data_IF_304217480792
#
_entry.id   IF_304217480792
#
_cell.length_a   1.000
_cell.length_b   1.000
_cell.length_c   1.000
_cell.angle_alpha   90.00
_cell.angle_beta   90.00
_cell.angle_gamma   90.00
#
_symmetry.space_group_name_H-M   'P 1'
#
loop_
_entity.id
_entity.type
_entity.pdbx_description
1 polymer ?
#
# COMPACT_ATOMS: atom_id res chain seq x y z
N UNK A 1 -0.16 38.56 -8.85
CA UNK A 1 0.71 38.03 -8.00
C UNK A 1 2.01 37.41 -9.26
N UNK A 2 3.10 37.29 -8.89
CA UNK A 2 4.13 36.75 -9.60
C UNK A 2 3.68 35.37 -9.57
N UNK A 3 3.63 34.70 -10.28
CA UNK A 3 3.74 32.78 -10.55
C UNK A 3 4.59 32.79 -9.59
N UNK A 4 4.82 32.01 -8.75
CA UNK A 4 5.79 31.43 -8.03
C UNK A 4 6.66 30.73 -8.74
N UNK A 5 8.06 31.41 -8.53
CA UNK A 5 8.90 30.72 -9.07
C UNK A 5 9.22 29.47 -9.17
N UNK A 6 9.60 28.45 -10.15
CA UNK A 6 9.92 27.18 -10.11
C UNK A 6 10.65 26.22 -8.98
N UNK A 7 11.47 27.12 -8.87
CA UNK A 7 12.20 27.27 -7.25
C UNK A 7 10.94 27.26 -6.16
N UNK A 8 10.44 28.19 -5.87
CA UNK A 8 9.37 28.23 -4.95
C UNK A 8 8.25 27.05 -4.58
N UNK A 9 7.83 26.92 -5.95
CA UNK A 9 7.03 25.39 -5.60
C UNK A 9 7.83 24.10 -5.15
N UNK A 10 9.46 24.13 -5.60
CA UNK A 10 9.93 22.81 -5.06
C UNK A 10 10.29 22.99 -3.58
N UNK A 11 10.71 24.56 -2.55
CA UNK A 11 10.65 24.60 -1.82
C UNK A 11 9.41 23.93 -1.12
N UNK A 12 8.44 24.57 -1.47
CA UNK A 12 6.72 24.30 -0.55
C UNK A 12 6.61 22.66 -1.17
N UNK A 13 6.91 21.86 -1.91
CA UNK A 13 6.97 20.29 -2.09
C UNK A 13 7.85 19.65 -1.29
N UNK A 14 8.53 20.09 -0.74
CA UNK A 14 9.69 19.85 0.03
C UNK A 14 9.24 20.24 1.43
N UNK A 15 8.99 21.14 2.07
CA UNK A 15 8.51 21.53 3.10
C UNK A 15 7.12 20.61 3.50
N UNK A 16 6.36 20.26 2.51
CA UNK A 16 5.13 19.30 2.39
C UNK A 16 6.06 18.52 2.96
N UNK A 17 6.38 17.64 2.27
CA UNK A 17 6.80 15.85 2.43
C UNK A 17 7.89 16.11 3.44
N UNK A 18 8.62 16.76 4.27
CA UNK A 18 9.19 17.44 5.32
C UNK A 18 8.17 16.98 6.70
N UNK A 19 6.71 17.86 6.64
CA UNK A 19 5.84 17.73 7.01
C UNK A 19 5.65 16.90 7.54
N UNK A 20 4.66 15.76 6.45
CA UNK A 20 4.29 14.65 6.05
C UNK A 20 5.39 13.65 7.21
N UNK A 21 6.33 13.80 6.29
CA UNK A 21 7.38 12.72 7.24
C UNK A 21 7.59 13.04 8.80
N UNK A 22 7.55 14.35 9.03
CA UNK A 22 7.53 14.30 10.73
C UNK A 22 6.35 13.75 11.32
N UNK A 23 5.11 14.10 10.42
CA UNK A 23 4.18 13.72 11.30
C UNK A 23 3.79 12.11 11.34
N UNK A 24 3.73 11.31 9.87
CA UNK A 24 4.49 10.09 9.75
C UNK A 24 5.58 9.32 10.75
N UNK A 25 6.29 9.75 11.14
CA UNK A 25 7.42 9.53 11.93
C UNK A 25 6.89 9.52 13.47
N UNK A 26 6.45 10.74 14.01
CA UNK A 26 5.60 10.88 15.62
C UNK A 26 4.32 9.84 15.36
N UNK A 27 3.58 8.91 14.33
CA UNK A 27 2.64 8.28 14.52
C UNK A 27 3.40 7.12 14.29
N UNK A 28 4.57 6.71 13.80
CA UNK A 28 4.67 5.01 13.38
C UNK A 28 4.07 4.39 15.05
N UNK A 29 3.56 3.19 14.48
CA UNK A 29 3.07 2.13 15.38
C UNK A 29 4.21 1.50 16.31
N UNK A 30 3.90 0.85 17.62
CA UNK A 30 5.16 0.50 18.28
C UNK A 30 4.80 -1.04 18.19
N UNK A 31 4.04 -1.80 18.39
CA UNK A 31 3.27 -3.27 19.10
C UNK A 31 2.56 -3.65 17.78
N UNK A 32 2.81 -3.75 16.69
CA UNK A 32 1.98 -4.53 15.96
C UNK A 32 2.72 -5.11 14.63
N UNK A 33 2.27 -6.15 14.18
CA UNK A 33 2.67 -6.10 12.56
C UNK A 33 1.71 -6.97 11.92
N UNK A 34 1.68 -6.66 10.93
CA UNK A 34 0.52 -7.35 9.78
C UNK A 34 1.18 -8.50 9.02
N UNK A 35 0.31 -9.99 8.71
CA UNK A 35 0.59 -10.92 8.21
C UNK A 35 1.57 -10.78 6.68
N UNK A 36 1.59 -9.69 5.57
CA UNK A 36 2.10 -9.68 4.78
C UNK A 36 3.10 -8.61 5.24
N UNK A 37 3.24 -7.35 6.11
CA UNK A 37 4.40 -7.40 6.73
C UNK A 37 5.67 -7.84 7.24
N UNK A 38 5.19 -9.03 8.37
CA UNK A 38 6.16 -10.01 8.03
C UNK A 38 7.05 -10.92 7.12
N UNK A 39 5.97 -11.21 6.41
CA UNK A 39 6.14 -11.89 5.15
C UNK A 39 7.21 -11.36 4.22
N UNK A 40 7.08 -9.26 3.85
CA UNK A 40 7.95 -8.86 3.23
C UNK A 40 9.30 -8.91 3.81
N UNK A 41 9.50 -8.61 5.13
CA UNK A 41 10.54 -8.96 6.42
C UNK A 41 11.60 -9.84 6.02
N UNK A 42 10.91 -11.11 6.26
CA UNK A 42 11.28 -12.52 5.80
C UNK A 42 12.14 -12.74 4.24
N UNK A 43 11.15 -12.30 3.46
CA UNK A 43 12.11 -12.79 2.23
C UNK A 43 13.13 -11.34 1.85
N UNK A 44 12.78 -10.23 2.34
CA UNK A 44 14.50 -9.29 2.79
C UNK A 44 15.27 -9.85 3.15
N UNK A 45 14.93 -10.59 4.31
CA UNK A 45 15.96 -11.22 5.01
C UNK A 45 16.81 -12.37 4.26
N UNK A 46 16.06 -13.02 3.51
CA UNK A 46 16.80 -14.00 3.04
C UNK A 46 17.52 -13.56 1.88
N UNK A 47 16.87 -12.50 1.16
CA UNK A 47 17.47 -12.00 0.35
C UNK A 47 18.95 -11.37 0.24
N UNK A 48 19.11 -11.50 1.93
CA UNK A 48 20.97 -10.85 2.34
C UNK A 48 21.91 -12.28 2.06
N UNK A 49 20.94 -13.65 2.60
CA UNK A 49 21.93 -14.52 1.95
C UNK A 49 22.04 -14.80 0.06
N UNK A 50 21.52 -14.52 -0.16
CA UNK A 50 21.74 -14.46 -2.03
C UNK A 50 20.58 -13.58 -2.34
N UNK A 51 20.96 -13.01 -3.70
CA UNK A 51 20.20 -11.93 -4.48
C UNK A 51 18.71 -12.59 -5.20
N UNK A 52 18.62 -13.94 -5.28
CA UNK A 52 18.20 -14.78 -5.78
C UNK A 52 17.21 -15.44 -4.96
N UNK A 53 17.24 -15.38 -3.91
CA UNK A 53 16.39 -16.12 -2.43
C UNK A 53 15.87 -15.56 -2.60
N UNK A 54 14.63 -15.37 -3.11
CA UNK A 54 13.24 -14.42 -3.22
C UNK A 54 11.96 -15.94 -2.08
N UNK A 55 12.59 -16.34 -1.24
CA UNK A 55 11.63 -17.03 -0.82
C UNK A 55 11.49 -17.22 0.82
N UNK A 56 10.69 -17.83 1.07
CA UNK A 56 9.84 -18.00 2.80
C UNK A 56 9.87 -19.24 2.69
N UNK A 57 10.42 -19.80 4.23
CA UNK A 57 10.00 -21.19 4.16
C UNK A 57 10.34 -21.90 3.16
N UNK A 58 11.42 -22.04 2.03
CA UNK A 58 11.98 -22.42 1.28
C UNK A 58 10.87 -22.73 -0.22
N UNK A 59 9.67 -21.99 -0.08
CA UNK A 59 8.90 -21.56 -1.09
C UNK A 59 9.04 -20.52 -2.09
N UNK A 60 9.46 -20.65 -3.02
CA UNK A 60 9.74 -19.17 -4.31
C UNK A 60 8.76 -18.38 -4.14
N UNK A 61 8.92 -16.73 -3.68
CA UNK A 61 7.73 -15.85 -3.56
C UNK A 61 7.17 -14.88 -4.40
N UNK A 62 7.94 -15.21 -5.28
CA UNK A 62 7.87 -13.80 -6.44
C UNK A 62 6.39 -13.76 -7.41
N UNK A 63 5.64 -14.59 -6.92
CA UNK A 63 4.37 -13.51 -7.35
C UNK A 63 3.40 -12.71 -6.78
N UNK A 64 4.41 -11.93 -5.40
CA UNK A 64 4.84 -11.34 -4.95
C UNK A 64 5.73 -10.05 -5.94
N UNK A 65 5.39 -8.94 -6.40
CA UNK A 65 6.19 -8.27 -7.17
C UNK A 65 7.53 -7.79 -6.17
N UNK A 66 8.48 -7.57 -6.97
CA UNK A 66 9.54 -7.96 -6.19
C UNK A 66 10.34 -6.43 -6.10
N UNK A 67 10.11 -5.41 -6.07
CA UNK A 67 10.36 -3.70 -5.72
C UNK A 67 10.40 -3.70 -4.31
N UNK A 68 9.36 -3.90 -3.37
CA UNK A 68 9.28 -3.31 -2.07
C UNK A 68 10.56 -4.44 -1.23
N UNK A 69 10.46 -5.63 -1.46
CA UNK A 69 10.93 -6.91 -1.04
C UNK A 69 12.72 -5.82 -1.40
N UNK A 70 12.98 -6.27 -2.71
CA UNK A 70 14.67 -5.45 -2.65
C UNK A 70 14.63 -4.51 -2.62
N UNK A 71 13.85 -3.14 -1.61
CA UNK A 71 13.86 -2.05 -1.07
C UNK A 71 14.69 -1.96 0.12
N UNK A 72 13.37 -3.07 0.86
CA UNK A 72 14.28 -3.27 1.95
C UNK A 72 15.24 -4.01 2.13
N UNK A 73 15.59 -5.23 1.21
CA UNK A 73 16.75 -6.05 1.43
C UNK A 73 18.19 -5.49 1.08
N UNK A 74 17.81 -3.64 0.26
CA UNK A 74 18.83 -3.18 0.30
C UNK A 74 19.32 -2.09 1.74
N UNK A 75 17.95 -1.85 2.39
CA UNK A 75 17.97 -1.21 3.67
C UNK A 75 18.82 -1.93 4.88
N UNK A 76 18.29 -3.68 4.67
CA UNK A 76 18.71 -4.23 5.95
C UNK A 76 20.09 -4.69 5.85
N UNK A 77 20.79 -4.73 4.46
CA UNK A 77 22.25 -4.86 4.69
C UNK A 77 22.99 -3.76 5.45
N UNK A 78 22.26 -2.25 6.05
CA UNK A 78 23.20 -1.56 6.73
C UNK A 78 22.50 -1.48 8.20
N UNK A 79 21.77 -2.39 8.66
CA UNK A 79 20.54 -2.21 9.75
C UNK A 79 20.92 -3.65 10.70
N UNK A 80 21.00 -3.51 11.59
CA UNK A 80 20.64 -5.47 12.21
C UNK A 80 19.27 -5.46 12.48
N UNK A 81 18.82 -6.61 12.75
CA UNK A 81 17.42 -7.53 12.58
C UNK A 81 16.61 -6.94 13.45
N UNK A 82 16.79 -6.48 14.38
CA UNK A 82 15.70 -5.99 15.20
C UNK A 82 15.61 -4.55 14.55
N UNK A 83 15.44 -3.38 13.97
CA UNK A 83 15.64 -2.57 13.74
C UNK A 83 14.78 -2.59 12.11
N UNK A 84 14.86 -3.91 11.33
CA UNK A 84 13.84 -4.39 10.59
C UNK A 84 12.51 -4.28 10.64
N UNK A 85 12.02 -4.13 11.26
CA UNK A 85 10.25 -4.06 11.12
C UNK A 85 10.09 -2.19 11.25
N UNK A 86 11.07 -1.52 11.86
CA UNK A 86 10.94 -0.02 12.03
C UNK A 86 11.46 0.75 10.66
N UNK A 87 12.35 0.21 10.14
CA UNK A 87 13.11 0.49 8.80
C UNK A 87 11.79 0.15 7.70
N UNK A 88 11.48 -0.84 7.86
CA UNK A 88 10.40 -1.58 6.76
C UNK A 88 9.45 -0.40 7.14
N UNK A 89 8.60 0.09 7.78
CA UNK A 89 8.07 1.71 8.22
C UNK A 89 8.33 2.75 8.03
N UNK A 90 9.86 2.55 8.11
CA UNK A 90 10.00 4.33 7.67
C UNK A 90 10.40 4.45 6.20
N UNK A 91 10.25 3.32 5.48
CA UNK A 91 10.20 3.31 3.88
C UNK A 91 8.83 3.71 3.82
N UNK A 92 7.75 3.24 4.26
CA UNK A 92 6.38 3.40 3.84
C UNK A 92 6.00 4.98 3.96
N UNK A 93 6.81 5.27 5.03
CA UNK A 93 6.41 6.64 5.57
C UNK A 93 7.40 8.03 4.35
N UNK A 94 8.63 7.47 3.92
CA UNK A 94 9.11 8.49 3.11
C UNK A 94 8.45 8.47 1.83
N UNK A 95 7.75 7.19 1.43
CA UNK A 95 7.26 7.12 0.16
C UNK A 95 5.96 8.28 0.55
N UNK A 96 5.07 8.09 1.69
CA UNK A 96 3.71 8.33 1.91
C UNK A 96 3.94 10.25 1.60
N UNK A 97 5.28 10.27 2.25
CA UNK A 97 5.77 12.09 2.38
C UNK A 97 6.20 12.40 0.53
N UNK A 98 6.87 11.78 0.26
CA UNK A 98 7.43 12.06 -1.10
C UNK A 98 5.82 12.13 -2.23
N UNK A 99 4.95 11.30 -1.99
CA UNK A 99 3.64 11.35 -2.43
C UNK A 99 2.74 12.98 -1.62
N UNK A 100 2.63 13.02 -0.99
CA UNK A 100 2.09 14.35 -0.28
C UNK A 100 2.81 15.70 -0.90
N UNK A 101 3.90 15.83 -1.31
CA UNK A 101 5.08 16.69 -1.84
C UNK A 101 4.68 16.80 -3.49
N UNK A 102 4.50 15.45 -3.94
CA UNK A 102 4.07 15.11 -5.14
C UNK A 102 2.53 15.24 -5.76
N UNK A 103 1.78 15.66 -4.50
CA UNK A 103 0.15 15.95 -5.21
C UNK A 103 0.46 17.27 -5.05
N UNK A 104 1.21 18.20 -4.01
CA UNK A 104 0.74 19.47 -4.32
C UNK A 104 1.60 19.67 -6.04
N UNK A 105 3.02 19.50 -6.33
CA UNK A 105 3.19 19.63 -7.48
C UNK A 105 2.22 19.31 -8.70
N UNK A 106 1.38 18.19 -8.97
CA UNK A 106 0.71 17.72 -9.63
C UNK A 106 -0.09 18.96 -9.88
N UNK A 107 -1.30 19.02 -8.48
CA UNK A 107 -2.12 20.03 -8.58
C UNK A 107 -1.86 21.64 -8.81
N UNK A 108 -0.47 21.87 -8.85
CA UNK A 108 -0.03 23.63 -9.13
C UNK A 108 0.65 23.40 -10.65
N UNK A 109 0.65 21.75 -11.22
CA UNK A 109 1.05 21.88 -12.84
C UNK A 109 -0.84 21.54 -13.62
N UNK A 110 -1.44 21.25 -12.49
CA UNK A 110 -3.20 21.05 -13.71
C UNK A 110 -3.47 22.54 -12.99
N UNK A 111 -3.53 23.17 -12.18
CA UNK A 111 -4.20 24.07 -11.69
C UNK A 111 -3.49 25.50 -11.55
N UNK A 112 -2.62 25.75 -12.22
CA UNK A 112 -1.70 26.93 -12.08
C UNK A 112 -2.39 27.57 -10.48
N UNK A 113 -2.26 27.12 -9.33
CA UNK A 113 -3.15 27.41 -8.15
C UNK A 113 -2.31 26.91 -7.18
N UNK A 114 -1.35 27.86 -6.32
CA UNK A 114 -0.61 27.21 -4.98
C UNK A 114 -1.79 27.30 -3.99
N UNK A 115 -2.55 28.18 -4.05
CA UNK A 115 -3.36 27.96 -2.99
C UNK A 115 -4.00 26.24 -3.02
N UNK A 116 -4.94 25.90 -3.94
CA UNK A 116 -5.59 24.83 -4.16
C UNK A 116 -4.71 23.67 -4.70
N UNK A 117 -3.37 23.63 -4.78
CA UNK A 117 -2.41 22.55 -4.61
C UNK A 117 -2.10 22.46 -3.18
N UNK A 118 -2.26 23.44 -2.22
CA UNK A 118 -2.08 23.30 -0.81
C UNK A 118 -3.33 22.32 -0.18
N UNK A 119 -4.32 22.72 -0.46
CA UNK A 119 -5.54 21.98 -0.61
C UNK A 119 -5.93 20.38 -0.63
N UNK A 120 -5.13 19.94 -1.80
CA UNK A 120 -5.12 18.88 -2.38
C UNK A 120 -3.97 18.26 -1.47
N UNK A 121 -3.07 18.48 -1.24
CA UNK A 121 -2.08 17.86 -0.27
C UNK A 121 -2.53 17.91 0.91
N UNK A 122 -3.23 18.91 1.53
CA UNK A 122 -3.32 18.77 2.92
C UNK A 122 -4.64 17.32 2.95
N UNK A 123 -5.99 17.45 2.20
CA UNK A 123 -6.43 16.49 1.32
C UNK A 123 -5.90 14.89 1.83
N UNK A 124 -4.66 14.74 1.20
CA UNK A 124 -4.13 13.78 0.83
C UNK A 124 -3.55 13.37 1.85
N UNK A 125 -2.73 14.15 2.91
CA UNK A 125 -2.30 13.46 3.78
C UNK A 125 -3.23 13.23 5.29
N UNK A 126 -4.20 13.76 5.39
CA UNK A 126 -5.28 13.42 5.98
C UNK A 126 -6.20 12.31 5.73
N UNK A 127 -5.79 11.85 4.33
CA UNK A 127 -6.81 11.12 4.00
C UNK A 127 -6.90 9.64 5.07
N UNK A 128 -8.15 9.26 4.95
CA UNK A 128 -7.68 8.08 5.86
C UNK A 128 -6.92 6.93 5.94
N UNK A 129 -7.36 6.12 4.98
CA UNK A 129 -6.88 5.29 3.83
C UNK A 129 -4.84 5.40 3.50
N UNK A 130 -4.87 6.83 3.19
CA UNK A 130 -3.21 7.02 3.13
C UNK A 130 -2.12 7.25 3.99
N UNK A 131 -3.12 7.70 5.34
CA UNK A 131 -2.53 8.32 6.80
C UNK A 131 -2.02 7.06 7.11
N UNK A 132 -3.30 6.09 7.38
CA UNK A 132 -3.17 4.47 8.06
C UNK A 132 -2.24 3.54 7.44
N UNK A 133 -2.11 3.38 6.14
CA UNK A 133 -1.24 2.46 5.41
C UNK A 133 0.23 3.46 5.22
N UNK A 134 0.33 4.52 5.29
CA UNK A 134 0.78 5.69 5.04
C UNK A 134 2.56 5.02 6.43
N UNK A 135 2.31 4.82 7.45
CA UNK A 135 3.22 4.14 8.71
C UNK A 135 3.22 2.97 8.73
N UNK A 136 3.37 1.89 7.80
CA UNK A 136 2.82 0.60 7.90
C UNK A 136 4.22 -0.18 7.11
N UNK A 137 5.09 -1.31 7.23
CA UNK A 137 5.32 -2.24 6.90
C UNK A 137 4.63 -2.94 5.57
N UNK A 138 4.09 -2.55 4.81
CA UNK A 138 3.35 -2.80 3.30
C UNK A 138 3.42 -1.96 2.35
N UNK A 139 3.56 -2.55 1.24
CA UNK A 139 3.64 -1.92 -0.08
C UNK A 139 2.93 -1.01 -0.97
N UNK A 140 2.10 -0.23 -0.25
CA UNK A 140 0.80 0.84 -0.26
C UNK A 140 1.78 1.86 -1.02
N UNK A 141 2.61 2.51 0.07
CA UNK A 141 2.78 3.72 -0.10
C UNK A 141 3.82 3.77 -1.57
N UNK A 142 4.80 3.09 -1.05
CA UNK A 142 5.65 2.87 -2.38
C UNK A 142 5.33 3.03 -3.73
N UNK A 143 4.00 2.01 -3.99
CA UNK A 143 3.08 1.70 -4.91
C UNK A 143 2.38 2.81 -5.21
N UNK A 144 2.00 3.94 -4.27
CA UNK A 144 1.16 4.65 -4.60
C UNK A 144 1.92 6.21 -5.33
N UNK A 145 3.22 6.09 -4.58
CA UNK A 145 3.91 7.27 -5.25
C UNK A 145 4.45 7.19 -6.32
N UNK A 146 5.41 5.50 -6.76
CA UNK A 146 5.67 5.75 -8.37
C UNK A 146 4.14 5.22 -9.15
N UNK A 147 3.25 5.30 -8.91
CA UNK A 147 2.11 5.21 -9.98
C UNK A 147 1.85 6.70 -9.96
N UNK A 148 1.61 7.47 -8.88
CA UNK A 148 1.02 9.05 -9.18
C UNK A 148 2.45 9.70 -9.72
N UNK A 149 3.64 9.38 -9.93
CA UNK A 149 4.61 9.56 -10.51
C UNK A 149 4.50 9.55 -11.41
N UNK A 150 4.44 8.15 -12.33
CA UNK A 150 3.91 7.55 -13.53
C UNK A 150 2.99 8.64 -13.90
N UNK A 151 1.80 9.00 -13.78
CA UNK A 151 1.00 9.51 -14.12
C UNK A 151 0.75 11.04 -14.10
N UNK A 152 2.11 11.62 -13.50
CA UNK A 152 2.98 13.12 -13.18
C UNK A 152 3.35 13.19 -14.48
N UNK A 153 4.61 12.01 -14.64
CA UNK A 153 5.35 12.31 -15.56
C UNK A 153 4.84 12.03 -17.12
N UNK A 154 3.90 11.49 -17.20
CA UNK A 154 3.31 11.52 -18.61
C UNK A 154 2.51 12.90 -18.62
N UNK A 155 1.60 13.40 -17.78
CA UNK A 155 0.55 14.42 -18.01
C UNK A 155 1.29 15.37 -18.43
N UNK A 156 2.92 15.74 -16.83
CA UNK A 156 4.10 17.38 -17.77
C UNK A 156 4.70 16.87 -18.15
N UNK A 157 5.00 15.59 -19.37
CA UNK A 157 6.02 15.31 -20.25
C UNK A 157 4.86 15.78 -21.19
N UNK A 158 3.57 15.24 -21.78
CA UNK A 158 2.35 16.10 -22.80
C UNK A 158 2.51 17.25 -22.69
N UNK A 159 2.47 18.10 -21.62
CA UNK A 159 1.44 19.45 -21.65
C UNK A 159 2.95 20.30 -21.66
N UNK A 160 4.67 19.68 -21.37
CA UNK A 160 5.33 20.46 -22.17
C UNK A 160 6.39 20.23 -23.24
N UNK A 161 5.72 19.08 -24.08
CA UNK A 161 6.56 18.36 -25.06
C UNK A 161 7.76 17.91 -24.47
N UNK A 162 7.41 16.96 -23.58
CA UNK A 162 9.17 16.60 -23.30
C UNK A 162 9.34 15.03 -23.08
N UNK A 163 9.66 14.42 -24.58
CA UNK A 163 9.96 13.09 -24.45
C UNK A 163 10.04 12.58 -23.37
N UNK A 164 11.00 12.43 -23.30
CA UNK A 164 11.95 11.90 -21.68
C UNK A 164 11.30 11.68 -20.68
N UNK A 165 10.71 12.77 -20.39
CA UNK A 165 9.38 12.59 -19.19
C UNK A 165 8.33 11.41 -19.61
N UNK A 166 8.07 11.64 -20.48
CA UNK A 166 7.13 10.33 -20.98
C UNK A 166 7.51 8.64 -21.09
N UNK A 167 9.38 8.78 -21.97
CA UNK A 167 9.66 7.82 -21.61
C UNK A 167 10.01 7.41 -19.97
N UNK A 168 10.16 7.95 -19.01
CA UNK A 168 10.11 8.05 -17.66
C UNK A 168 8.81 7.49 -17.13
N UNK A 169 7.87 8.39 -17.68
CA UNK A 169 6.61 7.51 -17.03
C UNK A 169 6.18 5.96 -17.42
N UNK A 170 6.79 5.51 -18.44
CA UNK A 170 6.46 4.00 -18.58
C UNK A 170 7.36 3.22 -17.88
N UNK A 171 8.67 3.45 -17.53
CA UNK A 171 9.44 2.89 -16.77
C UNK A 171 9.15 2.99 -15.25
N UNK A 172 8.79 4.18 -15.11
CA UNK A 172 7.95 4.38 -13.61
C UNK A 172 6.72 3.58 -13.44
N UNK A 173 5.62 3.38 -14.44
CA UNK A 173 4.75 2.59 -14.58
C UNK A 173 5.42 1.04 -14.46
N UNK A 174 6.11 0.91 -15.18
CA UNK A 174 6.83 -0.50 -14.98
C UNK A 174 7.20 -0.75 -13.64
N UNK A 175 7.84 -0.26 -12.89
CA UNK A 175 8.14 -0.19 -10.97
C UNK A 175 7.24 -0.04 -10.37
N UNK A 176 6.48 0.64 -10.75
CA UNK A 176 4.72 0.60 -9.83
C UNK A 176 3.89 -0.52 -9.77
N UNK A 177 4.17 -1.47 -10.81
CA UNK A 177 4.06 -2.69 -11.57
C UNK A 177 4.22 -3.86 -10.77
N UNK A 178 6.07 -3.56 -10.89
CA UNK A 178 6.67 -4.46 -9.76
C UNK A 178 6.92 -4.25 -8.16
N UNK A 179 6.29 -3.43 -8.15
CA UNK A 179 5.87 -2.80 -6.67
C UNK A 179 4.75 -3.54 -5.89
N UNK A 180 3.36 -3.83 -6.96
CA UNK A 180 2.16 -4.66 -6.85
C UNK A 180 1.67 -4.53 -7.51
N UNK A 181 0.72 -6.30 -8.28
CA UNK A 181 0.61 -6.33 -9.53
C UNK A 181 -0.82 -5.46 -9.59
N UNK A 182 -2.05 -5.01 -8.72
CA UNK A 182 -2.71 -4.20 -8.79
C UNK A 182 -2.15 -2.88 -9.89
N UNK A 183 -0.74 -2.55 -9.63
CA UNK A 183 -0.68 -1.30 -10.55
C UNK A 183 -0.47 -1.81 -11.92
N UNK A 184 -1.28 -3.32 -12.74
CA UNK A 184 -1.34 -3.20 -13.86
C UNK A 184 -2.36 -1.93 -14.50
N UNK A 185 -3.33 -1.79 -13.63
CA UNK A 185 -4.53 -0.72 -13.38
C UNK A 185 -3.53 0.04 -14.58
N UNK A 186 -2.92 0.96 -14.21
CA UNK A 186 -1.70 2.03 -14.96
C UNK A 186 -1.95 1.94 -16.36
N UNK A 187 -1.89 1.03 -16.82
CA UNK A 187 -1.79 1.10 -17.89
C UNK A 187 -3.48 0.77 -18.82
N UNK A 188 -4.08 0.82 -18.40
CA UNK A 188 -5.74 1.46 -18.40
C UNK A 188 -5.88 2.65 -18.48
N UNK A 189 -5.47 3.06 -17.39
CA UNK A 189 -5.01 4.56 -16.87
C UNK A 189 -4.23 5.48 -18.19
N UNK A 190 -3.66 4.80 -18.74
CA UNK A 190 -2.89 5.30 -19.35
C UNK A 190 -3.37 5.70 -20.45
N UNK A 191 -3.74 4.57 -21.03
CA UNK A 191 -4.47 4.00 -22.69
C UNK A 191 -5.86 4.94 -22.50
N UNK A 192 -6.84 4.89 -21.90
CA UNK A 192 -7.76 5.85 -21.44
C UNK A 192 -7.84 7.11 -21.53
N UNK A 193 -6.70 7.59 -20.88
CA UNK A 193 -6.40 8.87 -21.23
C UNK A 193 -5.75 9.44 -22.40
N UNK A 194 -4.58 8.61 -23.22
CA UNK A 194 -4.32 8.76 -24.09
C UNK A 194 -5.77 8.90 -25.06
N UNK A 195 -6.45 8.46 -25.22
CA UNK A 195 -7.52 7.67 -25.99
C UNK A 195 -8.23 8.78 -25.60
N UNK A 196 -9.04 9.57 -24.95
CA UNK A 196 -10.08 10.45 -24.25
C UNK A 196 -9.86 11.72 -24.59
N UNK A 197 -8.58 11.98 -24.67
CA UNK A 197 -7.37 13.35 -25.14
C UNK A 197 -6.73 13.41 -26.47
N UNK A 198 -6.39 12.20 -27.33
CA UNK A 198 -5.72 12.25 -28.32
C UNK A 198 -6.24 11.19 -29.41
N UNK A 199 -7.73 10.72 -28.83
CA UNK A 199 -7.77 9.12 -30.17
C UNK A 199 -7.19 8.23 -29.93
N UNK A 200 -6.91 7.69 -31.43
CA UNK A 200 -5.92 6.57 -32.09
C UNK A 200 -4.65 7.65 -32.51
N UNK A 201 -4.64 8.98 -32.48
CA UNK A 201 -3.52 9.59 -32.98
C UNK A 201 -2.26 9.65 -31.49
N UNK A 202 -2.47 9.19 -30.92
CA UNK A 202 -1.16 9.26 -29.91
C UNK A 202 -0.75 8.17 -30.34
N UNK A 203 -1.16 6.92 -31.16
CA UNK A 203 -0.47 5.59 -31.38
C UNK A 203 0.65 6.14 -32.36
N UNK A 204 0.35 6.81 -33.13
CA UNK A 204 1.18 7.23 -34.16
C UNK A 204 2.56 7.96 -33.46
N UNK A 205 2.97 8.64 -32.50
CA UNK A 205 3.57 9.40 -32.39
C UNK A 205 4.41 8.13 -31.58
N UNK A 206 5.99 8.71 -31.76
CA UNK A 206 6.83 7.73 -31.47
C UNK A 206 7.20 7.34 -30.06
N UNK A 207 6.92 8.83 -29.40
CA UNK A 207 6.90 8.45 -27.66
C UNK A 207 6.26 7.12 -26.69
N UNK A 208 4.99 6.95 -27.50
CA UNK A 208 4.03 6.23 -26.54
C UNK A 208 4.26 4.63 -27.15
N UNK A 209 4.58 4.24 -28.73
CA UNK A 209 5.18 2.68 -28.44
C UNK A 209 6.06 2.44 -28.14
N UNK A 210 7.01 3.72 -28.60
CA UNK A 210 8.57 3.52 -27.49
C UNK A 210 8.52 3.45 -25.52
N UNK A 211 7.68 3.93 -25.24
CA UNK A 211 7.06 4.06 -23.55
C UNK A 211 6.69 2.68 -23.69
N UNK A 212 5.36 2.01 -24.39
CA UNK A 212 4.91 0.80 -23.89
C UNK A 212 6.18 0.10 -23.89
N UNK A 213 7.41 -0.43 -25.11
CA UNK A 213 8.59 -1.01 -25.21
C UNK A 213 9.50 -1.03 -24.05
N UNK A 214 9.95 0.16 -23.35
CA UNK A 214 10.33 0.44 -22.11
C UNK A 214 9.50 -0.29 -21.05
N UNK A 215 7.91 -0.47 -21.18
CA UNK A 215 7.41 -0.57 -19.57
C UNK A 215 7.50 -2.30 -20.01
N UNK A 216 7.87 -3.07 -21.23
CA UNK A 216 7.75 -4.35 -21.44
C UNK A 216 9.03 -4.65 -20.68
N UNK A 217 10.39 -4.15 -21.18
CA UNK A 217 11.63 -4.15 -20.65
C UNK A 217 11.85 -4.37 -19.10
N UNK A 218 11.09 -3.02 -18.70
CA UNK A 218 10.90 -2.53 -17.27
C UNK A 218 10.54 -4.09 -16.75
N UNK A 219 9.71 -4.90 -17.16
CA UNK A 219 8.66 -5.63 -16.39
C UNK A 219 9.70 -7.56 -16.55
N UNK A 220 10.27 -7.24 -17.70
CA UNK A 220 11.21 -8.09 -18.68
C UNK A 220 12.09 -9.32 -17.31
N UNK A 221 12.51 -8.67 -16.81
CA UNK A 221 13.65 -9.83 -15.16
C UNK A 221 12.36 -10.14 -14.58
N UNK A 222 11.41 -9.31 -13.74
CA UNK A 222 10.36 -10.63 -13.52
C UNK A 222 9.23 -11.26 -13.81
N UNK A 223 9.40 -11.10 -15.62
CA UNK A 223 8.46 -11.94 -16.26
C UNK A 223 9.35 -13.33 -16.34
N UNK A 224 10.42 -13.21 -16.21
CA UNK A 224 11.68 -14.56 -16.57
C UNK A 224 11.59 -14.98 -15.42
N UNK A 225 11.43 -14.45 -14.05
CA UNK A 225 12.09 -15.06 -13.31
C UNK A 225 10.53 -16.15 -12.97
N UNK A 226 9.58 -15.50 -13.69
CA UNK A 226 8.09 -16.32 -13.19
C UNK A 226 8.21 -17.40 -14.31
N UNK A 227 8.38 -17.26 -15.52
CA UNK A 227 8.70 -18.05 -16.20
C UNK A 227 9.78 -19.48 -15.25
N UNK A 228 10.83 -19.52 -15.09
CA UNK A 228 12.09 -20.06 -14.63
C UNK A 228 10.81 -20.88 -13.27
N UNK A 229 10.32 -20.41 -12.22
CA UNK A 229 9.83 -21.02 -11.56
C UNK A 229 8.66 -21.19 -10.83
N UNK A 230 7.69 -20.97 -11.71
CA UNK A 230 6.32 -21.10 -11.75
C UNK A 230 5.67 -21.54 -13.51
N UNK A 231 7.33 -21.96 -14.24
CA UNK A 231 6.66 -22.79 -15.32
C UNK A 231 5.81 -21.57 -16.43
N UNK A 232 5.70 -20.31 -16.66
CA UNK A 232 5.14 -19.40 -17.38
C UNK A 232 5.34 -18.24 -16.46
N UNK A 233 5.51 -17.16 -17.66
CA UNK A 233 5.94 -15.73 -17.60
C UNK A 233 4.38 -15.13 -16.63
N UNK A 234 3.53 -15.64 -16.62
CA UNK A 234 2.03 -14.72 -16.29
C UNK A 234 1.52 -15.83 -14.98
N UNK A 235 2.36 -16.61 -15.06
CA UNK A 235 1.81 -17.62 -13.95
C UNK A 235 1.93 -17.17 -12.53
N UNK A 236 3.04 -16.27 -11.90
CA UNK A 236 2.93 -15.28 -10.89
C UNK A 236 1.35 -14.81 -10.45
N UNK A 237 1.25 -13.79 -11.38
CA UNK A 237 -0.43 -13.26 -11.53
C UNK A 237 -1.43 -14.55 -11.32
N UNK A 238 -1.51 -15.59 -11.79
CA UNK A 238 -2.18 -16.43 -11.48
C UNK A 238 -2.44 -17.27 -10.08
N UNK A 239 -1.28 -17.17 -9.66
CA UNK A 239 -0.55 -17.67 -8.17
C UNK A 239 -1.55 -16.77 -7.23
N UNK A 240 -1.42 -15.64 -7.07
CA UNK A 240 -1.33 -14.14 -6.84
C UNK A 240 -3.28 -14.20 -6.86
N UNK A 241 -3.66 -13.93 -8.04
CA UNK A 241 -5.19 -14.26 -8.19
C UNK A 241 -5.83 -15.35 -6.84
N UNK A 242 -5.17 -16.78 -7.36
CA UNK A 242 -5.28 -17.52 -6.77
C UNK A 242 -5.71 -17.98 -5.40
N UNK A 243 -4.41 -17.17 -4.39
CA UNK A 243 -4.75 -16.64 -3.19
C UNK A 243 -5.90 -15.66 -2.62
N UNK A 244 -5.98 -14.76 -3.56
CA UNK A 244 -7.39 -13.73 -3.40
C UNK A 244 -8.72 -14.32 -3.38
N UNK A 245 -8.85 -15.30 -4.48
CA UNK A 245 -9.87 -15.67 -5.21
C UNK A 245 -10.35 -16.66 -4.23
N UNK A 246 -9.91 -17.61 -3.20
CA UNK A 246 -9.62 -17.82 -1.89
C UNK A 246 -10.50 -17.46 -0.30
N UNK A 247 -10.30 -16.63 -0.97
CA UNK A 247 -10.72 -15.46 0.13
C UNK A 247 -11.94 -14.92 0.31
N UNK A 248 -12.95 -14.94 1.59
CA UNK A 248 -14.57 -14.62 1.56
C UNK A 248 -15.11 -13.59 0.07
N UNK A 249 -15.60 -13.53 -0.93
CA UNK A 249 -16.06 -12.76 -1.91
C UNK A 249 -16.81 -11.53 -1.22
N UNK A 250 -16.71 -10.49 -1.45
CA UNK A 250 -16.99 -9.09 -1.47
C UNK A 250 -17.88 -8.86 -2.10
N UNK A 251 -18.96 -8.31 -2.13
CA UNK A 251 -20.16 -7.90 -3.51
C UNK A 251 -19.45 -6.54 -3.72
N UNK A 252 -19.47 -5.49 -4.96
CA UNK A 252 -18.93 -4.74 -6.00
C UNK A 252 -19.69 -3.53 -5.00
N UNK A 253 -21.08 -3.56 -4.81
CA UNK A 253 -22.03 -2.43 -3.75
C UNK A 253 -21.77 -2.34 -2.30
N UNK A 254 -21.69 -3.88 -1.47
CA UNK A 254 -20.79 -3.50 -0.03
C UNK A 254 -19.28 -3.20 0.01
N UNK A 255 -18.45 -3.50 -1.16
CA UNK A 255 -16.98 -2.65 -1.34
C UNK A 255 -17.20 -1.11 -1.04
N UNK A 256 -18.09 -0.46 -2.74
CA UNK A 256 -18.22 0.90 -2.34
C UNK A 256 -18.59 1.98 -1.11
N UNK A 257 -20.15 0.40 -0.27
CA UNK A 257 -20.17 1.36 0.90
C UNK A 257 -19.53 1.23 1.96
N UNK A 258 -18.44 0.35 2.19
CA UNK A 258 -17.46 0.16 2.44
C UNK A 258 -16.33 1.21 2.54
N UNK A 259 -15.92 1.39 1.12
CA UNK A 259 -15.36 2.76 0.77
C UNK A 259 -15.79 4.75 1.10
N UNK A 260 -16.61 4.73 0.70
CA UNK A 260 -17.53 5.59 1.30
C UNK A 260 -17.60 5.81 2.94
N UNK A 261 -17.58 5.10 3.82
CA UNK A 261 -17.70 5.39 4.84
C UNK A 261 -16.06 5.14 5.25
N UNK A 262 -15.04 4.76 4.78
CA UNK A 262 -14.01 4.76 5.56
C UNK A 262 -13.32 6.28 4.98
N UNK A 263 -13.70 6.85 3.51
CA UNK A 263 -12.85 7.70 3.09
C UNK A 263 -13.67 8.83 3.55
N UNK A 264 -15.21 8.89 4.03
CA UNK A 264 -16.32 9.97 4.41
C UNK A 264 -15.42 11.07 3.72
N UNK A 265 -15.60 12.13 4.62
CA UNK A 265 -15.88 13.61 3.82
C UNK A 265 -15.35 13.81 2.55
N UNK A 266 -14.15 13.00 2.59
CA UNK A 266 -13.10 13.38 1.25
C UNK A 266 -13.65 12.83 0.07
N UNK A 267 -14.60 11.53 0.27
CA UNK A 267 -15.44 11.14 -1.19
C UNK A 267 -16.53 11.75 -1.36
N UNK A 268 -17.51 12.45 -0.18
CA UNK A 268 -18.41 13.66 -0.53
C UNK A 268 -17.80 14.78 -1.11
N UNK A 269 -16.67 15.32 -0.90
CA UNK A 269 -15.68 16.26 -1.78
C UNK A 269 -15.33 16.27 -2.88
N UNK A 270 -14.88 14.98 -3.23
CA UNK A 270 -14.47 14.16 -4.56
C UNK A 270 -15.64 14.05 -5.64
N UNK A 271 -16.97 13.06 -5.22
CA UNK A 271 -18.00 13.90 -5.67
C UNK A 271 -18.07 14.91 -5.95
N UNK A 272 -18.49 15.91 -5.73
CA UNK A 272 -18.62 17.13 -5.52
C UNK A 272 -18.08 17.87 -6.75
N UNK A 273 -16.34 17.69 -6.85
CA UNK A 273 -15.33 17.90 -7.95
C UNK A 273 -15.63 17.24 -8.96
N UNK A 274 -15.78 15.86 -8.60
CA UNK A 274 -16.09 15.11 -10.56
C UNK A 274 -17.03 15.84 -11.03
N UNK A 275 -18.31 17.05 -10.28
CA UNK A 275 -19.55 17.08 -10.99
C UNK A 275 -19.35 18.26 -11.74
N UNK A 276 -18.42 18.73 -10.97
CA UNK A 276 -17.62 20.36 -11.23
C UNK A 276 -16.47 20.18 -12.70
N UNK A 277 -16.23 18.86 -12.68
CA UNK A 277 -15.37 18.48 -13.30
C UNK A 277 -15.10 18.79 -15.11
N UNK A 278 -14.64 19.56 -15.65
CA UNK A 278 -14.61 19.88 -17.31
C UNK A 278 -13.96 18.90 -18.05
N UNK A 279 -14.21 18.26 -19.15
CA UNK A 279 -13.87 17.29 -19.80
C UNK A 279 -12.48 17.89 -20.74
N UNK A 280 -11.69 18.81 -19.85
CA UNK A 280 -10.86 18.87 -20.58
C UNK A 280 -9.68 18.00 -20.41
N UNK A 281 -8.29 18.68 -20.29
CA UNK A 281 -7.40 17.51 -20.73
C UNK A 281 -6.83 17.14 -18.98
N UNK A 282 -7.00 18.05 -17.82
CA UNK A 282 -6.69 17.96 -16.95
C UNK A 282 -8.37 17.31 -16.73
N UNK A 283 -9.11 17.46 -16.40
CA UNK A 283 -10.11 15.88 -16.22
C UNK A 283 -10.26 14.95 -16.87
N UNK A 284 -10.15 14.48 -18.35
CA UNK A 284 -9.97 13.23 -18.62
C UNK A 284 -8.78 12.14 -17.64
N UNK A 285 -7.66 13.20 -17.45
CA UNK A 285 -6.64 12.19 -16.80
C UNK A 285 -7.51 11.97 -15.19
N UNK A 286 -8.00 13.01 -14.62
CA UNK A 286 -8.29 12.13 -12.96
C UNK A 286 -9.42 11.55 -13.26
N UNK A 287 -10.51 11.61 -14.31
CA UNK A 287 -11.29 10.41 -14.81
C UNK A 287 -11.18 8.90 -15.33
N UNK A 288 -10.03 9.15 -16.07
CA UNK A 288 -9.24 7.96 -16.37
C UNK A 288 -8.52 7.40 -15.58
N UNK A 289 -7.89 7.82 -14.82
CA UNK A 289 -6.96 7.71 -13.17
C UNK A 289 -8.13 7.38 -12.23
N UNK A 290 -9.37 7.73 -11.48
CA UNK A 290 -10.22 7.55 -10.69
C UNK A 290 -11.16 6.20 -11.06
N UNK A 291 -11.65 6.24 -12.42
CA UNK A 291 -12.99 5.06 -13.06
C UNK A 291 -11.79 3.65 -13.49
N UNK A 292 -10.85 4.21 -14.25
CA UNK A 292 -10.23 2.81 -14.73
C UNK A 292 -9.07 2.14 -13.72
N UNK A 293 -8.50 2.98 -12.73
CA UNK A 293 -8.20 2.08 -11.10
C UNK A 293 -9.04 1.48 -10.60
N UNK A 294 -10.15 2.37 -10.58
CA UNK A 294 -11.21 1.51 -9.40
C UNK A 294 -11.73 0.11 -10.50
N UNK A 295 -11.96 -0.20 -11.26
CA UNK A 295 -12.31 -0.65 -12.33
C UNK A 295 -11.54 -2.07 -12.18
N UNK A 296 -10.33 -1.76 -12.07
CA UNK A 296 -9.18 -3.14 -11.91
C UNK A 296 -9.45 -3.93 -10.29
N UNK A 297 -9.69 -3.16 -9.31
CA UNK A 297 -10.25 -3.79 -8.40
C UNK A 297 -11.60 -4.52 -7.85
N UNK A 298 -12.42 -3.94 -8.88
CA UNK A 298 -13.94 -4.08 -8.57
C UNK A 298 -13.66 -5.29 -9.22
N UNK A 299 -13.06 -5.63 -10.34
CA UNK A 299 -12.67 -7.16 -10.93
C UNK A 299 -12.13 -8.27 -9.96
N UNK A 300 -11.50 -7.86 -8.81
CA UNK A 300 -11.06 -8.73 -7.57
C UNK A 300 -12.18 -9.50 -6.81
N UNK A 301 -12.13 -10.78 -6.73
CA UNK A 301 -13.12 -11.22 -5.85
C UNK A 301 -12.90 -10.88 -4.35
N UNK A 302 -11.96 -11.08 -3.84
CA UNK A 302 -11.88 -10.30 -2.33
C UNK A 302 -11.55 -9.20 -2.21
N UNK A 303 -12.01 -8.28 -1.61
CA UNK A 303 -11.76 -6.84 -1.45
C UNK A 303 -11.58 -5.84 -0.40
N UNK A 304 -10.20 -4.89 -0.38
CA UNK A 304 -10.09 -4.50 0.73
C UNK A 304 -10.16 -3.42 1.14
N UNK A 305 -9.92 -2.37 1.87
CA UNK A 305 -10.34 -0.99 1.46
C UNK A 305 -9.06 -0.39 1.56
N UNK A 306 -7.99 -0.80 1.73
CA UNK A 306 -7.09 -0.79 1.34
C UNK A 306 -6.28 -0.89 0.04
N UNK A 307 -6.98 -1.60 -1.12
CA UNK A 307 -6.54 -2.06 -1.47
C UNK A 307 -6.58 -0.36 -3.13
N UNK A 308 -7.66 0.41 -2.44
CA UNK A 308 -7.97 1.24 -3.48
C UNK A 308 -6.56 2.58 -2.82
N UNK A 309 -5.45 2.66 -1.88
CA UNK A 309 -5.10 3.47 -1.26
C UNK A 309 -4.05 4.48 -2.72
N UNK A 310 -3.98 3.85 -3.48
CA UNK A 310 -2.94 4.26 -4.70
C UNK A 310 -3.89 5.12 -5.52
N UNK A 311 -5.12 5.02 -4.92
CA UNK A 311 -6.55 6.05 -5.91
C UNK A 311 -6.28 7.72 -4.84
N UNK A 312 -5.73 7.61 -3.53
CA UNK A 312 -5.92 8.86 -2.59
C UNK A 312 -5.48 10.03 -3.66
N UNK A 313 -4.59 9.78 -4.33
CA UNK A 313 -3.80 11.07 -4.77
C UNK A 313 -4.63 11.95 -6.04
N UNK A 314 -5.54 10.71 -6.02
CA UNK A 314 -6.75 11.41 -7.24
C UNK A 314 -7.93 11.77 -6.58
N UNK A 315 -8.30 11.13 -5.44
CA UNK A 315 -9.49 11.31 -4.84
C UNK A 315 -8.99 12.72 -4.02
N UNK A 316 -8.05 12.94 -3.31
CA UNK A 316 -7.62 14.39 -3.07
C UNK A 316 -7.34 15.47 -3.70
N UNK A 317 -6.77 15.29 -5.34
CA UNK A 317 -7.33 16.17 -6.11
C UNK A 317 -8.82 16.70 -6.55
N UNK A 318 -9.21 15.60 -6.57
CA UNK A 318 -10.83 15.39 -6.78
C UNK A 318 -11.54 16.43 -5.68
N UNK A 319 -11.30 15.90 -4.75
CA UNK A 319 -11.61 16.52 -2.99
C UNK A 319 -11.31 18.10 -3.28
N UNK A 320 -10.10 18.16 -3.37
CA UNK A 320 -9.72 19.99 -3.48
C UNK A 320 -10.26 20.83 -4.67
N UNK A 321 -10.44 20.10 -5.79
CA UNK A 321 -11.19 20.78 -6.84
C UNK A 321 -12.57 20.90 -6.05
N UNK A 322 -13.38 20.32 -5.48
CA UNK A 322 -14.84 19.96 -5.09
C UNK A 322 -15.08 21.49 -3.93
N UNK A 323 -14.02 21.03 -3.02
CA UNK A 323 -13.80 22.18 -2.03
C UNK A 323 -13.76 23.65 -2.54
N UNK A 324 -12.63 23.55 -3.72
CA UNK A 324 -12.90 25.20 -4.03
C UNK A 324 -13.91 25.51 -5.17
N UNK A 325 -14.42 24.58 -5.66
CA UNK A 325 -16.16 25.14 -6.04
C UNK A 325 -17.32 25.31 -5.34
N UNK A 326 -17.25 24.69 -3.92
CA UNK A 326 -18.23 25.02 -2.76
C UNK A 326 -17.65 26.78 -2.34
N UNK A 327 -16.10 26.79 -2.08
CA UNK A 327 -16.04 27.87 -2.11
C UNK A 327 -16.29 28.88 -2.70
N UNK A 328 -16.05 28.83 -4.24
CA UNK A 328 -16.39 30.04 -5.17
C UNK A 328 -17.85 30.08 -5.41
N UNK A 329 -18.58 29.09 -4.96
CA UNK A 329 -19.80 29.23 -4.94
C UNK A 329 -20.54 29.81 -3.85
N UNK A 330 -19.75 29.97 -2.57
CA UNK A 330 -20.19 30.79 -1.42
C UNK A 330 -19.53 32.10 -1.94
N UNK A 331 -18.72 32.44 -1.94
CA UNK A 331 -18.42 33.64 -2.44
C UNK A 331 -18.52 34.52 -3.51
N UNK A 332 -19.20 34.13 -4.53
CA UNK A 332 -20.29 34.67 -5.23
C UNK A 332 -21.39 35.06 -4.82
N UNK A 333 -22.28 33.73 -4.11
CA UNK A 333 -23.69 34.74 -3.27
C UNK A 333 -23.21 35.46 -2.30
N UNK A 334 -22.49 35.82 -1.50
CA UNK A 334 -21.98 36.53 -0.69
C UNK A 334 -21.44 37.99 -1.08
N UNK A 335 -21.14 38.16 -2.32
CA UNK A 335 -20.53 39.01 -3.20
C UNK A 335 -19.55 39.32 -2.86
N UNK A 336 -18.18 38.20 -2.04
CA UNK A 336 -17.40 38.10 -1.63
C UNK A 336 -16.47 37.67 -2.12
N UNK A 337 -16.28 37.77 -3.67
CA UNK A 337 -15.35 37.30 -4.45
C UNK A 337 -13.96 36.86 -4.10
N UNK A 338 -13.26 38.14 -3.55
CA UNK A 338 -12.23 38.73 -3.11
C UNK A 338 -11.54 37.68 -2.01
N UNK A 339 -12.35 36.87 -1.49
CA UNK A 339 -11.97 36.57 -0.18
C UNK A 339 -12.29 34.78 -0.45
N UNK A 340 -12.30 34.46 -1.78
CA UNK A 340 -12.47 32.74 -1.64
C UNK A 340 -11.27 32.41 -1.45
N UNK A 341 -10.17 32.80 -1.39
CA UNK A 341 -8.87 32.15 -0.86
C UNK A 341 -9.14 31.51 0.40
N UNK A 342 -9.54 32.86 1.66
CA UNK A 342 -9.89 32.58 2.60
C UNK A 342 -10.71 31.49 2.91
N UNK A 343 -11.91 31.85 2.41
CA UNK A 343 -12.91 31.22 2.16
C UNK A 343 -12.86 29.27 2.06
N UNK A 344 -11.90 29.44 0.91
CA UNK A 344 -11.82 27.62 0.99
C UNK A 344 -10.88 27.50 1.81
N UNK A 345 -9.74 27.92 2.95
CA UNK A 345 -8.75 27.87 3.97
C UNK A 345 -9.56 27.83 4.72
N UNK A 346 -10.54 28.48 5.43
CA UNK A 346 -11.83 28.21 6.28
C UNK A 346 -12.24 27.01 6.44
N UNK A 347 -13.15 26.38 4.70
CA UNK A 347 -13.65 25.37 4.64
C UNK A 347 -12.93 23.99 4.80
N UNK A 348 -11.60 24.30 4.24
CA UNK A 348 -10.46 22.85 4.65
C UNK A 348 -10.62 22.68 6.25
N UNK A 349 -10.21 24.03 7.02
CA UNK A 349 -10.25 23.86 8.43
C UNK A 349 -10.90 23.29 8.87
N UNK A 350 -12.68 23.25 8.69
CA UNK A 350 -13.41 22.85 9.16
C UNK A 350 -13.59 21.25 9.08
N UNK A 351 -13.43 21.05 7.57
CA UNK A 351 -13.59 19.40 7.12
C UNK A 351 -12.28 18.82 7.72
N UNK A 352 -11.15 19.15 7.86
CA UNK A 352 -10.39 18.60 8.76
C UNK A 352 -10.78 17.95 9.96
N UNK A 353 -11.62 18.39 10.38
CA UNK A 353 -12.16 17.86 12.35
C UNK A 353 -12.30 16.49 12.30
N UNK A 354 -13.21 16.22 10.98
CA UNK A 354 -14.24 15.16 10.96
C UNK A 354 -12.81 14.07 9.93
N UNK A 355 -12.39 14.73 8.87
CA UNK A 355 -11.59 14.05 8.30
C UNK A 355 -10.12 13.39 9.16
N UNK A 356 -9.78 14.03 9.93
CA UNK A 356 -8.58 13.85 10.80
C UNK A 356 -8.71 12.92 11.93
N UNK A 357 -10.59 12.95 12.69
CA UNK A 357 -11.00 12.35 13.55
C UNK A 357 -10.93 10.60 12.94
N UNK A 358 -11.52 10.67 11.23
CA UNK A 358 -12.01 9.22 11.10
C UNK A 358 -10.40 8.72 10.68
N UNK A 359 -9.69 9.14 10.11
CA UNK A 359 -7.68 8.71 9.95
C UNK A 359 -7.29 8.19 10.82
N UNK A 360 -7.65 8.87 12.21
CA UNK A 360 -7.14 8.47 13.40
C UNK A 360 -7.75 7.28 13.94
N UNK A 361 -9.22 7.01 13.93
CA UNK A 361 -9.81 6.39 14.34
C UNK A 361 -9.38 5.01 13.60
N UNK A 362 -8.90 5.40 11.83
CA UNK A 362 -8.80 3.90 10.94
C UNK A 362 -7.36 3.69 11.48
N UNK A 363 -6.39 4.13 11.48
CA UNK A 363 -5.52 4.07 12.33
C UNK A 363 -5.31 2.96 13.39
N UNK A 364 -5.65 3.48 14.59
CA UNK A 364 -6.20 3.30 15.49
C UNK A 364 -6.67 1.60 15.41
N UNK A 365 -7.49 1.43 14.53
CA UNK A 365 -8.59 0.01 14.17
C UNK A 365 -6.63 -0.93 13.90
N UNK A 366 -5.96 -0.28 12.97
CA UNK A 366 -4.88 -1.27 12.39
C UNK A 366 -3.94 -1.18 13.17
N UNK A 367 -3.84 0.17 14.44
CA UNK A 367 -2.99 -0.41 15.58
C UNK A 367 -3.27 -1.25 16.15
N UNK A 368 -4.29 -1.92 16.54
CA UNK A 368 -4.40 -2.80 17.16
C UNK A 368 -4.26 -4.38 16.72
N UNK A 369 -4.69 -4.24 15.59
CA UNK A 369 -4.29 -5.55 14.38
C UNK A 369 -2.92 -6.01 14.72
N UNK A 370 -2.79 -7.12 15.22
CA UNK A 370 -2.05 -8.49 15.07
C UNK A 370 -1.30 -7.56 16.52
N UNK A 371 -1.53 -6.64 17.27
CA UNK A 371 -0.23 -6.26 18.36
C UNK A 371 -0.47 -8.11 19.39
N UNK A 372 -1.63 -8.55 19.75
CA UNK A 372 -1.75 -9.79 20.44
C UNK A 372 -0.58 -10.82 19.63
N UNK A 373 -0.74 -11.07 18.31
CA UNK A 373 0.47 -11.79 17.75
C UNK A 373 2.28 -11.75 17.80
N UNK A 374 2.57 -10.17 18.01
CA UNK A 374 3.40 -9.78 18.31
C UNK A 374 3.80 -10.17 19.72
N UNK A 375 3.19 -9.89 20.63
CA UNK A 375 3.35 -10.25 22.54
C UNK A 375 3.40 -11.99 22.62
N UNK A 376 2.50 -12.73 21.82
CA UNK A 376 2.59 -14.15 21.96
C UNK A 376 4.23 -14.18 21.44
N UNK A 377 4.75 -13.97 20.40
CA UNK A 377 5.78 -14.32 19.82
C UNK A 377 6.81 -13.63 20.45
N UNK A 378 7.17 -12.14 20.71
CA UNK A 378 7.81 -11.59 22.14
C UNK A 378 8.32 -12.59 23.00
N UNK A 379 7.19 -13.04 24.27
CA UNK A 379 6.96 -14.04 25.05
C UNK A 379 7.93 -15.49 24.62
N UNK A 380 7.38 -15.77 23.26
CA UNK A 380 7.71 -17.16 23.03
C UNK A 380 9.09 -17.08 22.20
N UNK A 381 9.78 -16.20 21.54
CA UNK A 381 11.21 -16.13 20.99
C UNK A 381 12.19 -15.66 22.12
N UNK A 382 11.15 -15.01 23.28
CA UNK A 382 13.09 -14.91 24.08
C UNK A 382 12.60 -15.77 25.34
N UNK A 383 12.14 -16.70 25.16
CA UNK A 383 11.96 -17.28 26.56
C UNK A 383 12.30 -19.23 26.63
N UNK A 384 12.14 -19.32 24.63
CA UNK A 384 12.17 -20.61 24.11
C UNK A 384 13.12 -20.85 22.99
N UNK A 385 13.95 -20.87 22.53
CA UNK A 385 14.75 -21.07 21.34
C UNK A 385 13.58 -22.62 20.76
N UNK A 386 13.49 -22.22 19.54
CA UNK A 386 13.08 -23.20 18.88
C UNK A 386 13.96 -23.30 17.04
N UNK A 387 13.94 -24.94 16.93
CA UNK A 387 13.89 -25.19 15.49
C UNK A 387 13.00 -25.74 14.74
N UNK A 388 12.30 -26.08 15.38
CA UNK A 388 10.81 -26.28 14.42
C UNK A 388 9.98 -25.74 15.55
N UNK A 389 9.07 -25.36 14.82
CA UNK A 389 7.74 -24.59 15.20
C UNK A 389 6.41 -25.20 14.77
N UNK A 390 5.07 -25.40 15.68
CA UNK A 390 3.71 -25.54 15.12
C UNK A 390 3.01 -23.99 15.48
N UNK A 391 2.46 -23.76 14.22
CA UNK A 391 1.85 -22.17 14.62
C UNK A 391 0.70 -22.07 13.85
N UNK A 392 -0.70 -21.33 14.09
CA UNK A 392 -1.31 -21.22 13.04
C UNK A 392 -1.50 -20.56 12.62
N UNK A 393 -2.14 -20.51 11.41
CA UNK A 393 -2.56 -20.40 9.92
C UNK A 393 -2.40 -18.61 9.74
N UNK A 394 -2.94 -17.92 11.00
CA UNK A 394 -3.07 -16.55 10.98
C UNK A 394 -1.60 -15.83 11.51
N UNK A 395 -0.53 -16.77 11.88
CA UNK A 395 0.73 -16.41 12.88
C UNK A 395 1.64 -17.28 11.95
N UNK A 396 1.71 -17.52 11.00
CA UNK A 396 2.77 -18.23 10.36
C UNK A 396 3.69 -17.31 10.03
N UNK A 397 3.47 -16.00 9.27
CA UNK A 397 4.68 -15.57 8.83
C UNK A 397 5.17 -14.81 9.98
N UNK A 398 4.73 -14.41 10.83
CA UNK A 398 5.01 -13.77 12.41
C UNK A 398 6.24 -14.52 13.43
N UNK A 399 5.83 -15.88 13.00
CA UNK A 399 6.26 -16.84 13.16
C UNK A 399 7.61 -16.85 12.48
N UNK A 400 7.42 -16.67 11.56
CA UNK A 400 9.15 -16.30 10.55
C UNK A 400 10.14 -15.17 11.04
N UNK A 401 9.39 -14.38 11.04
CA UNK A 401 10.00 -12.62 11.91
C UNK A 401 10.77 -12.83 13.30
N UNK A 402 10.37 -13.40 14.26
CA UNK A 402 10.77 -14.21 15.51
C UNK A 402 11.41 -15.39 15.45
N UNK A 403 11.27 -15.92 14.71
CA UNK A 403 12.65 -17.43 14.51
C UNK A 403 12.88 -17.60 13.23
N UNK A 404 13.94 -16.70 12.69
CA UNK A 404 14.29 -16.31 11.43
C UNK A 404 15.03 -17.73 10.76
N UNK A 405 15.76 -18.78 11.85
CA UNK A 405 16.23 -19.46 11.39
C UNK A 405 15.65 -21.42 11.46
N UNK A 406 14.36 -21.09 11.94
CA UNK A 406 13.13 -22.45 12.31
C UNK A 406 12.65 -22.64 11.44
N UNK A 407 12.19 -24.11 11.29
CA UNK A 407 11.04 -24.48 10.19
C UNK A 407 9.63 -24.49 10.70
N UNK A 408 9.13 -24.05 10.11
CA UNK A 408 7.83 -23.43 10.57
C UNK A 408 6.66 -24.38 10.22
N UNK A 409 5.87 -25.11 10.42
CA UNK A 409 4.64 -25.59 10.02
C UNK A 409 3.19 -25.09 10.83
N UNK A 410 2.17 -25.35 9.77
CA UNK A 410 1.05 -24.33 10.21
C UNK A 410 -0.14 -25.79 10.84
N UNK A 411 -0.58 -25.44 11.75
CA UNK A 411 -1.50 -26.19 12.65
C UNK A 411 -2.66 -26.32 11.49
N UNK A 412 -2.55 -27.74 11.03
CA UNK A 412 -3.59 -28.54 10.11
C UNK A 412 -4.02 -29.57 10.87
N UNK A 413 -5.54 -29.71 10.25
CA UNK A 413 -5.85 -31.56 10.60
C UNK A 413 -5.79 -32.49 9.89
N UNK A 414 -4.49 -32.68 9.68
CA UNK A 414 -3.38 -33.78 8.72
C UNK A 414 -2.76 -34.77 9.74
N UNK A 415 -2.86 -36.44 9.29
CA UNK A 415 -2.20 -37.16 9.89
C UNK A 415 -1.13 -37.12 10.25
N UNK A 416 -0.16 -36.51 9.30
CA UNK A 416 1.60 -35.98 9.80
C UNK A 416 1.32 -35.18 10.71
N UNK A 417 0.32 -34.49 10.87
CA UNK A 417 0.64 -33.16 12.26
C UNK A 417 0.37 -33.80 13.16
N UNK A 418 -0.16 -34.78 13.31
CA UNK A 418 -0.68 -35.50 14.77
C UNK A 418 0.22 -36.31 15.06
N UNK A 419 1.19 -36.99 14.02
CA UNK A 419 2.24 -37.93 14.59
C UNK A 419 3.24 -37.03 15.48
N UNK A 420 3.33 -36.11 14.20
CA UNK A 420 5.02 -35.33 14.56
C UNK A 420 4.56 -34.83 16.38
N UNK A 421 3.30 -34.62 16.57
CA UNK A 421 3.13 -33.88 17.96
C UNK A 421 3.51 -35.20 18.93
N UNK A 422 2.78 -36.73 18.62
CA UNK A 422 3.07 -37.63 19.62
C UNK A 422 4.53 -37.90 19.36
N UNK A 423 5.39 -37.67 18.68
CA UNK A 423 6.98 -38.25 18.79
C UNK A 423 7.64 -36.78 19.28
N UNK A 424 6.86 -35.73 19.69
CA UNK A 424 7.41 -34.61 20.40
C UNK A 424 8.42 -33.79 19.61
N UNK A 425 8.02 -33.58 18.12
CA UNK A 425 8.61 -33.07 17.12
C UNK A 425 8.96 -31.28 17.30
N UNK A 426 8.17 -30.64 18.00
CA UNK A 426 7.99 -29.63 17.85
C UNK A 426 8.52 -29.22 18.80
N UNK A 427 9.37 -27.70 18.80
CA UNK A 427 9.65 -27.17 20.07
C UNK A 427 8.87 -26.62 21.05
N UNK A 428 8.35 -25.43 20.36
CA UNK A 428 7.02 -24.88 20.39
C UNK A 428 6.39 -24.62 19.64
N UNK A 429 4.75 -25.03 20.32
CA UNK A 429 3.71 -24.65 19.26
C UNK A 429 2.19 -23.63 19.55
N UNK A 430 2.71 -22.70 18.90
CA UNK A 430 1.57 -21.16 18.92
C UNK A 430 0.14 -21.86 18.36
N UNK A 431 -0.66 -21.84 19.31
CA UNK A 431 -1.96 -22.45 18.92
C UNK A 431 -3.19 -21.17 19.03
N UNK A 432 -4.00 -21.33 18.31
CA UNK A 432 -5.11 -19.79 18.58
C UNK A 432 -6.51 -21.04 19.02
N UNK A 433 -7.47 -20.92 19.59
CA UNK A 433 -8.72 -21.78 20.34
C UNK A 433 -9.35 -21.93 18.49
N UNK A 434 -9.55 -20.87 18.04
CA UNK A 434 -9.87 -20.98 16.64
C UNK A 434 -9.61 -22.02 15.97
N UNK A 435 -8.12 -22.87 16.35
CA UNK A 435 -7.55 -23.82 15.56
C UNK A 435 -7.91 -25.07 15.91
N UNK A 436 -8.45 -25.87 14.65
CA UNK A 436 -8.68 -27.16 14.98
C UNK A 436 -7.80 -27.74 16.05
N UNK A 437 -9.10 -28.86 16.68
CA UNK A 437 -8.13 -29.99 17.63
C UNK A 437 -7.34 -31.37 17.49
N UNK A 438 -6.57 -30.52 17.92
CA UNK A 438 -4.64 -31.75 17.82
C UNK A 438 -4.77 -32.11 19.22
N UNK A 439 -4.22 -33.48 18.79
CA UNK A 439 -3.78 -34.42 19.95
C UNK A 439 -2.33 -33.47 21.12
N UNK A 440 -2.09 -32.20 21.31
CA UNK A 440 -0.66 -31.36 21.75
C UNK A 440 -1.09 -32.16 23.52
N UNK A 441 -2.03 -31.80 23.97
CA UNK A 441 -2.29 -32.45 25.29
C UNK A 441 -2.32 -33.44 25.61
N UNK A 442 -2.93 -34.85 24.81
CA UNK A 442 -3.36 -35.72 25.38
C UNK A 442 -2.13 -36.80 24.49
N UNK A 443 -0.98 -35.93 23.63
CA UNK A 443 0.15 -36.85 23.38
C UNK A 443 0.99 -36.91 24.82
N UNK A 444 1.26 -36.04 26.03
CA UNK A 444 1.95 -35.92 26.90
C UNK A 444 3.19 -35.38 26.80
N UNK A 445 3.57 -34.80 25.40
CA UNK A 445 5.18 -34.40 25.13
C UNK A 445 4.82 -32.88 25.61
N UNK A 446 3.78 -32.40 25.54
CA UNK A 446 3.86 -30.60 25.54
C UNK A 446 3.37 -30.10 26.60
N UNK A 447 3.87 -29.18 27.17
CA UNK A 447 3.16 -28.53 28.65
C UNK A 447 2.65 -27.11 28.37
N UNK A 448 1.96 -26.75 28.64
CA UNK A 448 1.19 -24.64 28.62
C UNK A 448 2.74 -24.28 29.15
N UNK A 449 2.98 -23.21 28.86
CA UNK A 449 4.09 -22.45 28.91
C UNK A 449 3.26 -21.32 29.41
N UNK A 450 2.69 -20.88 28.60
CA UNK A 450 1.46 -19.26 28.60
C UNK A 450 0.36 -19.21 27.41
N UNK A 451 -1.07 -18.87 28.22
CA UNK A 451 -2.06 -18.25 27.66
C UNK A 451 -2.19 -17.00 27.63
N UNK A 452 -2.43 -16.86 26.86
CA UNK A 452 -3.38 -15.16 26.58
C UNK A 452 -4.78 -15.11 26.32
N UNK A 453 -5.39 -13.58 26.10
CA UNK A 453 -6.60 -13.44 26.45
C UNK A 453 -7.42 -14.71 26.84
N UNK A 454 -7.39 -14.80 28.03
CA UNK A 454 -8.38 -16.06 28.44
C UNK A 454 -7.91 -17.20 27.88
N UNK A 455 -7.25 -17.80 26.99
CA UNK A 455 -6.90 -19.13 26.69
C UNK A 455 -7.00 -19.22 24.95
N UNK A 456 -7.48 -17.60 24.65
CA UNK A 456 -7.74 -17.40 23.32
C UNK A 456 -6.57 -17.93 22.26
N UNK A 457 -5.06 -17.96 23.24
CA UNK A 457 -3.93 -17.96 22.26
C UNK A 457 -2.86 -18.59 23.59
N UNK A 458 -2.41 -19.87 23.51
CA UNK A 458 -1.95 -20.49 23.70
C UNK A 458 -0.20 -21.10 23.39
N UNK A 459 0.60 -21.21 23.96
CA UNK A 459 1.97 -21.54 23.93
C UNK A 459 2.25 -22.40 24.48
N UNK A 460 2.54 -23.63 23.57
CA UNK A 460 2.59 -24.41 24.30
C UNK A 460 4.53 -25.53 24.08
N UNK A 461 5.15 -25.78 25.60
CA UNK A 461 6.47 -26.01 24.78
C UNK A 461 6.75 -27.45 25.27
N UNK A 462 7.72 -28.16 24.77
CA UNK A 462 8.31 -29.44 24.70
C UNK A 462 9.07 -29.76 25.85
N UNK A 463 7.65 -31.17 26.64
CA UNK A 463 8.78 -31.45 27.65
C UNK A 463 9.79 -32.07 27.46
N UNK A 464 11.28 -31.89 28.30
CA UNK A 464 12.27 -32.34 28.35
C UNK A 464 12.30 -33.64 29.29
#
# INVERSE_FOLDING_TARGET
MPGTSRKGELLTAGGISLFTLVLAVMTLPSRTITYDGALYIDIARNLLHGITNYTYQGTYMMYRPPVYVYTLAVLFRFFSPEHHVTIARLVSAVFYSLTAGLVYLFAVRMWNDSVKATLAAALYIFNPLAFAMGTRELVHSEFTFFYTLAVYLLYTGKKNQAPLRIYLSFVVAGIAILTRYTGLSIIGVMVAYLYLTEHWEWAKKREYPLGFALLAITLLPWLYMGHLHYGGAFKPFSVATQYVTNAPPVSAFDYIGMLVNTIGVIALLAAIGFILLKKDEEGWLLISWLFVGLLGIMTVTHKEERFITFLSPALALLAAHGLWGISKALSEATKAVEYKRHVAVLLLVLFLVPICRDASALKGDWDEQGAIYVEVFEYASENYPADWLLVSQKMYTMAGLYYPNATIQVIMDVPQVRERISEGRYDVIVRMKSDPALNIESSGNYRIAREFQNGDFIVYVRKF
#
